data_IF_142458604478
#
_entry.id   IF_142458604478
#
_cell.length_a   1.000
_cell.length_b   1.000
_cell.length_c   1.000
_cell.angle_alpha   90.00
_cell.angle_beta   90.00
_cell.angle_gamma   90.00
#
_symmetry.space_group_name_H-M   'P 1'
#
loop_
_entity.id
_entity.type
_entity.pdbx_description
1 polymer ?
#
# COMPACT_ATOMS: atom_id res chain seq x y z
N UNK A 1 51.00 -5.15 1.72
CA UNK A 1 50.68 -3.64 0.85
C UNK A 1 50.05 -4.53 -0.74
N UNK A 2 49.04 -4.27 -1.34
CA UNK A 2 49.28 -4.29 -2.64
C UNK A 2 48.20 -2.56 -2.90
N UNK A 3 48.92 -2.70 -4.20
CA UNK A 3 49.10 -1.04 -4.74
C UNK A 3 47.50 -0.69 -5.13
N UNK A 4 47.59 1.21 -4.53
CA UNK A 4 46.76 1.61 -5.79
C UNK A 4 46.25 1.59 -7.40
N UNK A 5 44.90 2.12 -7.57
CA UNK A 5 44.72 2.27 -8.34
C UNK A 5 43.10 3.51 -8.28
N UNK A 6 43.83 4.59 -8.46
CA UNK A 6 42.39 6.02 -8.13
C UNK A 6 41.62 5.58 -9.78
N UNK A 7 40.81 5.65 -9.52
CA UNK A 7 39.44 6.10 -10.99
C UNK A 7 38.85 7.17 -10.76
N UNK A 8 39.31 8.39 -11.17
CA UNK A 8 37.94 10.00 -10.92
C UNK A 8 37.35 9.16 -12.27
N UNK A 9 36.15 9.33 -12.17
CA UNK A 9 35.35 9.43 -13.48
C UNK A 9 33.69 10.73 -13.12
N UNK A 10 33.92 11.47 -13.75
CA UNK A 10 33.49 12.90 -14.64
C UNK A 10 32.05 13.03 -13.67
N UNK A 11 31.32 14.27 -13.07
CA UNK A 11 30.78 15.21 -12.73
C UNK A 11 30.14 15.45 -14.04
N UNK A 12 28.61 15.11 -13.71
CA UNK A 12 27.53 15.34 -14.93
C UNK A 12 26.40 16.44 -14.62
N UNK A 13 26.27 18.07 -15.27
CA UNK A 13 25.48 18.48 -15.01
C UNK A 13 24.10 18.58 -15.45
N UNK A 14 23.37 19.10 -14.75
CA UNK A 14 22.09 19.70 -14.32
C UNK A 14 20.87 19.94 -15.45
N UNK A 15 19.82 18.92 -15.42
CA UNK A 15 18.27 19.24 -16.08
C UNK A 15 17.53 19.94 -15.35
N UNK A 16 17.47 21.10 -15.13
CA UNK A 16 15.62 21.49 -14.54
C UNK A 16 14.80 21.91 -15.58
N UNK A 17 13.41 21.15 -15.91
CA UNK A 17 12.47 21.53 -16.58
C UNK A 17 11.18 20.88 -15.91
N UNK A 18 9.69 21.25 -15.23
CA UNK A 18 9.34 22.46 -16.06
C UNK A 18 8.46 22.66 -14.64
N UNK A 19 7.73 24.56 -14.37
CA UNK A 19 6.93 24.75 -13.62
C UNK A 19 5.56 24.58 -14.50
N UNK A 20 4.30 23.84 -13.28
CA UNK A 20 3.50 23.82 -13.96
C UNK A 20 2.54 24.42 -12.79
N UNK A 21 2.59 25.76 -12.86
CA UNK A 21 1.55 26.95 -12.14
C UNK A 21 0.36 27.01 -12.96
N UNK A 22 -0.55 26.90 -13.21
CA UNK A 22 -2.06 27.16 -13.67
C UNK A 22 -3.29 27.96 -12.56
N UNK A 23 -3.50 28.55 -12.95
CA UNK A 23 -4.40 29.79 -12.48
C UNK A 23 -5.80 29.27 -11.94
N UNK A 24 -6.32 29.98 -11.10
CA UNK A 24 -7.54 30.12 -10.23
C UNK A 24 -8.05 30.61 -11.77
N UNK A 25 -9.83 29.63 -11.81
CA UNK A 25 -10.75 31.03 -12.05
C UNK A 25 -12.14 30.12 -10.93
N UNK A 26 -13.19 31.39 -10.17
CA UNK A 26 -14.58 31.32 -9.58
C UNK A 26 -14.44 30.72 -8.10
N UNK A 27 -14.09 32.47 -7.59
CA UNK A 27 -15.17 32.75 -6.41
C UNK A 27 -16.40 32.43 -6.50
N UNK A 28 -17.54 31.61 -6.05
CA UNK A 28 -18.82 31.90 -5.67
C UNK A 28 -18.96 31.85 -4.04
N UNK A 29 -19.60 32.83 -3.46
CA UNK A 29 -19.60 32.56 -1.85
C UNK A 29 -20.93 32.08 -1.67
N UNK A 30 -20.94 30.44 -0.39
CA UNK A 30 -22.51 30.39 0.02
C UNK A 30 -21.83 29.67 1.40
N UNK A 31 -22.16 30.48 2.40
CA UNK A 31 -21.89 29.75 3.96
C UNK A 31 -22.75 28.40 4.28
N UNK A 32 -22.51 28.36 5.15
CA UNK A 32 -22.36 26.72 5.87
C UNK A 32 -23.38 25.70 6.14
N UNK A 33 -23.10 24.50 6.55
CA UNK A 33 -23.59 23.13 6.79
C UNK A 33 -24.72 22.43 5.94
N UNK A 34 -24.04 21.67 5.92
CA UNK A 34 -24.17 19.90 6.56
C UNK A 34 -23.31 19.05 6.24
N UNK A 35 -22.71 18.37 7.52
CA UNK A 35 -22.07 17.02 7.39
C UNK A 35 -22.52 16.05 6.27
N UNK A 36 -22.27 16.14 5.25
CA UNK A 36 -22.24 15.35 3.86
C UNK A 36 -20.86 14.22 4.24
N UNK A 37 -21.80 12.29 4.65
CA UNK A 37 -20.69 11.40 4.29
C UNK A 37 -19.06 11.30 3.84
N UNK A 38 -18.10 11.05 3.86
CA UNK A 38 -17.29 10.98 3.22
C UNK A 38 -17.54 10.11 2.28
N UNK A 39 -17.81 10.97 0.62
CA UNK A 39 -17.92 10.60 -0.52
C UNK A 39 -16.77 8.87 -0.78
N UNK A 40 -17.42 8.16 -1.26
CA UNK A 40 -16.54 6.88 -1.56
C UNK A 40 -15.62 7.70 -3.34
N UNK A 41 -14.70 7.99 -2.90
CA UNK A 41 -13.72 8.25 -4.09
C UNK A 41 -14.25 6.82 -5.19
N UNK A 42 -14.04 6.99 -6.37
CA UNK A 42 -14.96 6.43 -7.39
C UNK A 42 -13.56 6.24 -8.06
N UNK A 43 -12.75 5.50 -7.05
CA UNK A 43 -11.17 4.81 -7.94
C UNK A 43 -11.40 5.06 -9.00
N UNK A 44 -11.28 5.65 -10.29
CA UNK A 44 -10.90 5.36 -11.72
C UNK A 44 -9.91 4.50 -11.96
N UNK A 45 -10.49 3.55 -11.80
CA UNK A 45 -9.67 1.83 -12.02
C UNK A 45 -8.26 2.28 -12.75
N UNK A 46 -7.09 1.65 -12.29
CA UNK A 46 -5.96 1.52 -13.43
C UNK A 46 -6.77 0.29 -14.29
N UNK A 47 -6.09 0.91 -15.46
CA UNK A 47 -6.28 0.13 -17.17
C UNK A 47 -5.34 -0.81 -15.92
N UNK A 48 -5.85 -2.37 -16.38
CA UNK A 48 -5.51 -3.04 -15.63
C UNK A 48 -4.00 -3.73 -16.31
N UNK A 49 -2.76 -3.19 -15.42
CA UNK A 49 -1.68 -3.13 -16.21
C UNK A 49 -1.40 -4.83 -16.05
N UNK A 50 -1.16 -5.63 -17.33
CA UNK A 50 -0.76 -6.64 -17.71
C UNK A 50 0.36 -7.35 -16.96
N UNK A 51 0.50 -7.01 -15.55
CA UNK A 51 1.10 -7.73 -14.56
C UNK A 51 0.87 -9.70 -14.81
N UNK A 52 2.53 -10.29 -14.56
CA UNK A 52 1.86 -11.47 -15.04
C UNK A 52 1.15 -12.72 -13.77
N UNK A 53 0.45 -13.27 -14.19
CA UNK A 53 -0.63 -14.52 -13.27
C UNK A 53 0.10 -15.55 -12.62
N UNK A 54 0.36 -15.26 -11.37
CA UNK A 54 1.11 -16.49 -10.10
C UNK A 54 0.16 -17.50 -9.93
N UNK A 55 0.21 -18.24 -9.82
CA UNK A 55 -0.41 -19.26 -9.08
C UNK A 55 -0.19 -18.92 -7.61
N UNK A 56 0.55 -18.61 -6.58
CA UNK A 56 1.11 -18.73 -5.66
C UNK A 56 1.90 -17.34 -5.33
N UNK A 57 1.45 -16.52 -4.74
CA UNK A 57 1.99 -15.27 -4.29
C UNK A 57 2.60 -15.03 -2.28
N UNK A 58 3.59 -14.48 -2.32
CA UNK A 58 4.00 -14.27 -1.17
C UNK A 58 3.98 -12.54 -0.94
N UNK A 59 3.08 -12.19 0.37
CA UNK A 59 3.45 -10.82 0.09
C UNK A 59 4.18 -10.51 1.72
N UNK A 60 4.60 -9.51 1.70
CA UNK A 60 5.48 -9.19 2.65
C UNK A 60 5.18 -7.36 3.34
N UNK A 61 5.83 -6.99 4.22
CA UNK A 61 6.07 -5.67 4.95
C UNK A 61 6.34 -4.37 3.93
N UNK A 62 7.38 -5.03 3.11
CA UNK A 62 8.01 -4.22 1.42
C UNK A 62 7.22 -4.25 0.56
N UNK A 63 5.65 -5.28 0.48
CA UNK A 63 4.75 -4.86 -0.07
C UNK A 63 4.00 -3.94 -0.11
N UNK A 64 3.95 -3.48 0.53
CA UNK A 64 2.81 -1.87 1.25
C UNK A 64 2.79 -1.20 0.20
N UNK A 65 1.91 -0.68 -0.70
CA UNK A 65 1.05 -0.01 -1.45
C UNK A 65 1.60 -0.31 -2.76
N UNK A 66 1.71 -1.60 -3.00
CA UNK A 66 1.91 -2.24 -4.50
C UNK A 66 0.85 -2.92 -4.63
N UNK A 67 0.89 -3.29 -6.19
CA UNK A 67 -0.55 -4.39 -6.90
C UNK A 67 0.50 -5.63 -6.89
N UNK A 68 -0.19 -6.60 -6.84
CA UNK A 68 0.43 -7.79 -6.91
C UNK A 68 -1.06 -8.67 -7.63
N UNK A 69 -0.50 -9.46 -8.28
CA UNK A 69 -1.38 -10.35 -9.78
C UNK A 69 -1.60 -12.27 -8.81
N UNK A 70 -2.68 -12.61 -8.78
CA UNK A 70 -2.83 -13.92 -8.29
C UNK A 70 -3.87 -14.91 -9.54
N UNK A 71 -3.32 -15.79 -10.22
CA UNK A 71 -4.80 -16.49 -10.69
C UNK A 71 -5.72 -16.78 -9.61
N UNK A 72 -7.16 -17.23 -10.67
CA UNK A 72 -8.59 -17.66 -9.85
C UNK A 72 -7.77 -18.86 -9.38
N UNK A 73 -8.08 -18.81 -8.38
CA UNK A 73 -7.95 -20.88 -7.75
C UNK A 73 -6.57 -20.37 -7.05
N UNK A 74 -5.45 -19.42 -7.37
CA UNK A 74 -4.39 -18.92 -6.98
C UNK A 74 -4.36 -18.85 -5.54
N UNK A 75 -2.95 -19.09 -4.89
CA UNK A 75 -2.69 -18.74 -2.85
C UNK A 75 -2.34 -17.58 -3.22
N UNK A 76 -2.06 -16.04 -2.12
CA UNK A 76 -1.67 -15.43 -1.42
C UNK A 76 -1.21 -15.93 -0.28
N UNK A 77 -0.14 -15.70 -0.03
CA UNK A 77 0.23 -15.97 1.79
C UNK A 77 0.94 -14.80 2.08
N UNK A 78 0.57 -13.64 3.39
CA UNK A 78 0.89 -13.21 3.87
C UNK A 78 1.81 -13.22 5.26
N UNK A 79 3.35 -12.51 4.82
CA UNK A 79 4.27 -13.02 6.02
C UNK A 79 4.07 -11.11 6.41
N UNK A 80 3.89 -11.13 8.10
CA UNK A 80 4.55 -10.17 8.47
C UNK A 80 5.13 -10.60 9.69
N UNK A 81 5.64 -10.00 10.21
CA UNK A 81 6.19 -9.75 11.38
C UNK A 81 5.23 -10.26 12.72
N UNK A 82 6.22 -10.09 13.92
CA UNK A 82 4.79 -10.10 15.52
C UNK A 82 5.12 -8.50 15.20
N UNK A 83 3.59 -8.49 16.00
CA UNK A 83 2.90 -7.00 16.40
C UNK A 83 1.92 -6.57 15.42
N UNK A 84 1.78 -6.94 14.14
CA UNK A 84 1.03 -7.03 13.01
C UNK A 84 -0.40 -7.43 13.73
N UNK A 85 -1.42 -6.25 13.29
CA UNK A 85 -3.02 -6.95 13.73
C UNK A 85 -3.28 -8.52 12.95
N UNK A 86 -4.20 -8.84 12.92
CA UNK A 86 -5.02 -9.84 11.83
C UNK A 86 -4.90 -8.56 10.42
N UNK A 87 -4.27 -9.68 9.41
CA UNK A 87 -4.86 -9.04 8.11
C UNK A 87 -6.18 -9.10 7.76
N UNK A 88 -6.86 -8.27 6.99
CA UNK A 88 -8.20 -8.70 7.05
C UNK A 88 -8.02 -7.98 5.19
N UNK A 89 -9.05 -8.91 4.89
CA UNK A 89 -9.52 -8.74 3.09
C UNK A 89 -10.72 -7.94 2.69
N UNK A 90 -10.67 -6.87 2.31
CA UNK A 90 -12.01 -5.61 1.69
C UNK A 90 -12.21 -6.96 -0.31
N UNK A 91 -13.06 -6.34 -0.51
CA UNK A 91 -13.43 -6.73 -2.05
C UNK A 91 -13.79 -8.22 -1.74
N UNK A 92 -14.11 -8.99 -3.07
CA UNK A 92 -14.97 -10.46 -3.41
C UNK A 92 -14.16 -11.05 -4.18
N UNK A 93 -12.87 -10.52 -4.28
CA UNK A 93 -11.99 -11.65 -5.63
C UNK A 93 -11.34 -12.32 -4.16
N UNK A 94 -10.82 -12.09 -3.10
CA UNK A 94 -10.04 -13.31 -2.39
C UNK A 94 -11.63 -13.72 -1.65
N UNK A 95 -10.96 -15.17 -0.99
CA UNK A 95 -11.77 -15.85 0.22
C UNK A 95 -10.14 -16.04 0.74
N UNK A 96 -10.65 -15.86 1.89
CA UNK A 96 -9.91 -16.06 3.64
C UNK A 96 -10.17 -17.87 3.82
N UNK A 97 -9.09 -18.51 3.39
CA UNK A 97 -8.67 -19.91 3.53
C UNK A 97 -8.50 -20.42 5.18
N UNK A 98 -7.23 -19.44 5.68
CA UNK A 98 -6.68 -19.82 7.06
C UNK A 98 -5.58 -18.65 7.49
N UNK A 99 -5.53 -18.61 8.76
CA UNK A 99 -4.56 -17.47 9.28
C UNK A 99 -4.08 -16.29 8.49
N UNK A 100 -3.33 -16.24 7.28
CA UNK A 100 -2.29 -15.20 6.77
C UNK A 100 -2.70 -15.87 5.38
N UNK A 101 -3.43 -16.90 5.03
CA UNK A 101 -3.42 -17.26 3.46
C UNK A 101 -4.66 -16.81 3.05
N UNK A 102 -5.15 -16.60 1.82
CA UNK A 102 -6.23 -16.04 1.14
C UNK A 102 -6.34 -17.00 -0.35
N UNK A 103 -7.33 -17.08 -1.19
CA UNK A 103 -7.44 -18.24 -2.20
C UNK A 103 -8.04 -16.80 -3.01
N UNK A 104 -7.68 -16.86 -4.39
CA UNK A 104 -8.52 -16.05 -5.50
C UNK A 104 -9.83 -16.66 -5.85
N UNK A 105 -10.50 -16.07 -5.12
CA UNK A 105 -11.94 -17.10 -5.18
C UNK A 105 -12.57 -16.29 -6.76
N UNK A 106 -12.49 -15.22 -7.74
CA UNK A 106 -13.02 -14.97 -8.38
C UNK A 106 -12.05 -13.35 -9.27
N UNK A 107 -12.10 -13.56 -10.38
CA UNK A 107 -11.46 -12.40 -10.85
C UNK A 107 -11.90 -11.06 -9.82
N UNK A 108 -10.94 -10.03 -10.49
CA UNK A 108 -11.08 -8.82 -9.59
C UNK A 108 -10.24 -8.51 -8.61
N UNK A 109 -10.38 -7.08 -8.22
CA UNK A 109 -9.50 -6.73 -7.09
C UNK A 109 -10.07 -6.70 -5.80
N UNK A 110 -9.10 -7.38 -4.81
CA UNK A 110 -9.53 -6.84 -3.70
C UNK A 110 -8.07 -6.32 -2.71
N UNK A 111 -8.26 -5.95 -1.55
CA UNK A 111 -7.29 -5.60 -0.48
C UNK A 111 -6.75 -5.73 0.65
N UNK A 112 -5.48 -6.03 1.01
CA UNK A 112 -4.67 -7.22 2.06
C UNK A 112 -4.68 -5.96 2.90
N UNK A 113 -5.21 -5.36 3.92
CA UNK A 113 -4.84 -4.75 5.37
C UNK A 113 -4.53 -5.42 6.30
N UNK A 114 -3.57 -4.81 6.38
CA UNK A 114 -3.17 -4.86 8.52
C UNK A 114 -2.46 -3.28 9.47
N UNK A 115 -1.97 -3.11 10.73
CA UNK A 115 -1.30 -2.51 10.94
C UNK A 115 -0.76 -2.78 12.40
N UNK A 116 0.26 -1.97 12.95
CA UNK A 116 1.11 -2.12 14.00
C UNK A 116 1.04 -0.98 14.75
N UNK A 117 1.78 -1.14 16.18
CA UNK A 117 2.02 -0.01 17.06
C UNK A 117 3.68 0.21 16.29
N UNK A 118 3.82 1.69 16.24
CA UNK A 118 5.12 2.34 15.68
C UNK A 118 5.83 2.02 17.11
N UNK A 119 5.13 2.18 18.22
CA UNK A 119 5.93 2.44 19.72
C UNK A 119 5.67 1.61 20.26
N UNK A 120 6.48 0.39 21.31
CA UNK A 120 6.23 -0.11 22.39
C UNK A 120 4.72 0.55 23.16
N UNK A 121 3.87 -0.50 23.82
CA UNK A 121 3.09 -0.35 24.61
C UNK A 121 3.60 0.07 25.77
N UNK A 122 3.12 1.55 26.24
CA UNK A 122 3.44 1.15 27.83
C UNK A 122 3.47 0.70 28.69
N UNK A 123 4.26 0.65 29.72
CA UNK A 123 4.40 -0.65 30.61
C UNK A 123 3.90 0.04 32.15
N UNK A 124 4.18 0.98 31.86
CA UNK A 124 3.99 1.94 33.46
C UNK A 124 2.27 2.67 34.16
N UNK A 125 2.04 2.93 35.43
CA UNK A 125 0.97 3.85 35.23
C UNK A 125 1.29 5.06 35.05
N UNK A 126 0.42 6.03 34.35
CA UNK A 126 1.00 7.51 33.72
C UNK A 126 1.60 7.40 33.12
N UNK A 127 2.03 6.66 32.54
CA UNK A 127 3.20 6.83 30.83
C UNK A 127 1.82 7.21 29.74
N UNK A 128 2.39 7.89 29.50
CA UNK A 128 1.62 8.31 27.43
C UNK A 128 2.54 7.71 26.74
N UNK A 129 1.97 6.69 26.23
CA UNK A 129 2.08 6.13 24.96
C UNK A 129 1.90 6.86 23.56
N UNK A 130 3.09 6.65 22.96
CA UNK A 130 2.63 7.22 21.47
C UNK A 130 1.60 6.47 20.47
N UNK A 131 0.56 6.88 20.52
CA UNK A 131 -0.23 6.43 19.68
C UNK A 131 -0.45 6.63 18.11
N UNK A 132 0.86 6.50 17.39
CA UNK A 132 1.68 6.40 16.30
C UNK A 132 0.99 4.68 15.82
N UNK A 133 0.55 4.31 14.60
CA UNK A 133 0.36 3.55 13.97
C UNK A 133 1.05 3.12 12.61
N UNK A 134 1.74 2.19 12.37
CA UNK A 134 2.19 2.26 10.72
C UNK A 134 0.92 1.18 10.00
N UNK A 135 0.30 1.88 9.35
CA UNK A 135 -0.64 0.50 8.01
C UNK A 135 0.24 -0.29 7.31
N UNK A 136 -0.06 -1.15 6.63
CA UNK A 136 0.35 -2.22 5.69
C UNK A 136 -0.93 -2.26 4.65
N UNK A 137 -0.68 -1.78 3.25
CA UNK A 137 -1.39 -2.48 2.78
C UNK A 137 -1.04 -3.11 1.40
N UNK A 138 -1.98 -4.20 0.58
CA UNK A 138 -1.39 -4.71 -0.85
C UNK A 138 -2.95 -4.80 -1.30
N UNK A 139 -3.00 -4.61 -3.11
CA UNK A 139 -3.86 -4.18 -3.66
C UNK A 139 -3.50 -5.76 -4.46
N UNK A 140 -4.34 -6.81 -4.32
CA UNK A 140 -4.62 -8.03 -5.02
C UNK A 140 -5.10 -7.96 -5.94
N UNK A 141 -5.15 -8.49 -7.64
CA UNK A 141 -5.85 -8.92 -8.71
C UNK A 141 -6.07 -10.18 -8.91
N UNK A 142 -6.66 -10.61 -8.91
CA UNK A 142 -7.27 -11.78 -9.28
C UNK A 142 -7.65 -11.93 -10.81
N UNK A 143 -7.27 -12.78 -11.87
CA UNK A 143 -7.92 -13.02 -13.02
C UNK A 143 -7.45 -14.23 -13.70
#
# INVERSE_FOLDING_TARGET
MPKTVLSLVAVGAAALLVAGCGSDTGGAHTLPAKAQSPSSAASTGPTASACAASAEVTVTAADSGHEVCVKTGGRVTVQLAAGWAPVTASGTALAKASGTEFNGAKAGRAELTSSERVCPKPTGKGMMGCGALRGWKVTVVVR
#
